data_IF_403946330330
#
_entry.id   IF_403946330330
#
_cell.length_a   1.000
_cell.length_b   1.000
_cell.length_c   1.000
_cell.angle_alpha   90.00
_cell.angle_beta   90.00
_cell.angle_gamma   90.00
#
_symmetry.space_group_name_H-M   'P 1'
#
loop_
_entity.id
_entity.type
_entity.pdbx_description
1 polymer ?
#
# COMPACT_ATOMS: atom_id res chain seq x y z
N UNK A 1 3.53 -21.24 -14.14
CA UNK A 1 3.12 -20.34 -12.90
C UNK A 1 2.22 -21.56 -11.96
N UNK A 2 2.27 -20.89 -11.08
CA UNK A 2 1.30 -21.53 -10.00
C UNK A 2 0.87 -20.19 -9.23
N UNK A 3 -0.36 -20.52 -8.32
CA UNK A 3 -0.93 -19.96 -7.38
C UNK A 3 -0.02 -18.93 -6.91
N UNK A 4 0.74 -19.93 -6.01
CA UNK A 4 1.78 -18.97 -5.15
C UNK A 4 2.71 -17.99 -6.17
N UNK A 5 3.31 -18.09 -6.72
CA UNK A 5 3.94 -17.10 -7.74
C UNK A 5 3.03 -15.97 -8.22
N UNK A 6 1.89 -16.25 -8.32
CA UNK A 6 0.68 -14.85 -8.61
C UNK A 6 0.85 -14.39 -7.21
N UNK A 7 0.65 -14.97 -6.00
CA UNK A 7 0.61 -14.37 -4.98
C UNK A 7 1.14 -13.21 -4.68
N UNK A 8 3.00 -13.90 -4.93
CA UNK A 8 4.40 -13.22 -4.24
C UNK A 8 4.31 -12.19 -5.29
N UNK A 9 3.82 -12.21 -6.57
CA UNK A 9 3.37 -10.92 -7.55
C UNK A 9 3.07 -10.07 -7.10
N UNK A 10 1.30 -10.35 -6.79
CA UNK A 10 0.65 -9.33 -6.98
C UNK A 10 0.80 -8.10 -5.61
N UNK A 11 1.75 -9.42 -4.44
CA UNK A 11 1.92 -8.26 -3.68
C UNK A 11 3.12 -7.66 -3.74
N UNK A 12 4.23 -7.80 -4.48
CA UNK A 12 5.19 -6.55 -5.20
C UNK A 12 4.67 -5.77 -5.80
N UNK A 13 3.45 -5.78 -6.88
CA UNK A 13 3.07 -5.02 -7.38
C UNK A 13 2.31 -4.08 -6.89
N UNK A 14 1.81 -4.65 -5.71
CA UNK A 14 1.15 -3.45 -4.21
C UNK A 14 2.11 -2.69 -3.67
N UNK A 15 3.30 -3.20 -3.24
CA UNK A 15 4.04 -2.73 -2.57
C UNK A 15 4.89 -1.38 -3.50
N UNK A 16 4.92 -2.01 -4.79
CA UNK A 16 5.31 -1.03 -5.98
C UNK A 16 4.51 0.37 -5.89
N UNK A 17 3.00 0.37 -5.85
CA UNK A 17 2.01 0.89 -6.27
C UNK A 17 2.21 1.71 -4.88
N UNK A 18 2.02 1.24 -3.63
CA UNK A 18 1.93 1.84 -2.48
C UNK A 18 2.88 2.93 -2.47
N UNK A 19 4.73 2.13 -2.50
CA UNK A 19 5.57 3.68 -3.00
C UNK A 19 5.68 4.71 -4.25
N UNK A 20 4.65 4.22 -4.89
CA UNK A 20 4.69 5.23 -6.05
C UNK A 20 3.66 6.63 -5.18
N UNK A 21 2.63 5.61 -4.43
CA UNK A 21 1.72 6.64 -4.60
C UNK A 21 1.98 7.37 -3.14
N UNK A 22 2.95 6.73 -2.00
CA UNK A 22 3.41 7.80 -0.59
C UNK A 22 4.06 9.26 -1.45
N UNK A 23 5.06 8.61 -2.40
CA UNK A 23 5.68 9.72 -3.37
C UNK A 23 4.91 10.46 -4.18
N UNK A 24 3.88 10.52 -4.53
CA UNK A 24 3.18 11.47 -5.50
C UNK A 24 1.57 11.70 -5.30
N UNK A 25 1.14 10.99 -4.52
CA UNK A 25 -0.46 10.86 -4.08
C UNK A 25 -0.44 10.61 -2.52
N UNK A 26 0.51 11.09 -1.43
CA UNK A 26 0.16 10.67 -0.17
C UNK A 26 -1.18 11.15 0.55
N UNK A 27 -1.87 12.27 0.31
CA UNK A 27 -2.91 12.63 0.79
C UNK A 27 -4.17 11.65 0.01
N UNK A 28 -3.86 10.79 -1.09
CA UNK A 28 -4.77 10.19 -1.36
C UNK A 28 -4.97 9.12 -0.98
N UNK A 29 -3.84 8.16 -0.21
CA UNK A 29 -3.42 7.24 0.62
C UNK A 29 -4.38 7.71 2.25
N UNK A 30 -4.26 8.78 2.61
CA UNK A 30 -4.64 9.31 3.70
C UNK A 30 -6.06 9.58 3.68
N UNK A 31 -6.59 9.60 2.91
CA UNK A 31 -7.83 10.42 2.60
C UNK A 31 -9.16 8.70 2.61
N UNK A 32 -8.38 7.97 1.80
CA UNK A 32 -8.67 6.41 1.46
C UNK A 32 -9.03 5.36 2.65
N UNK A 33 -7.45 5.93 3.40
CA UNK A 33 -7.42 4.85 4.44
C UNK A 33 -7.91 5.43 5.64
N UNK A 34 -7.85 6.69 5.96
CA UNK A 34 -7.54 6.94 7.45
C UNK A 34 -6.95 7.14 8.07
N UNK A 35 -5.33 7.34 7.53
CA UNK A 35 -4.23 7.05 7.72
C UNK A 35 -3.68 8.98 8.00
N UNK A 36 -3.25 9.15 8.98
CA UNK A 36 -2.61 10.58 8.91
C UNK A 36 -1.37 10.71 8.05
N UNK A 37 -1.41 11.93 7.49
CA UNK A 37 -0.01 12.22 7.39
C UNK A 37 1.26 12.03 7.93
N UNK A 38 0.81 12.71 9.60
CA UNK A 38 1.79 12.57 10.27
C UNK A 38 2.41 10.88 10.54
N UNK A 39 1.29 10.01 10.72
CA UNK A 39 2.22 8.61 10.85
C UNK A 39 2.87 7.94 9.71
N UNK A 40 2.25 8.46 8.38
CA UNK A 40 3.37 8.10 7.44
C UNK A 40 4.55 8.89 7.26
N UNK A 41 4.79 10.35 7.63
CA UNK A 41 5.55 11.09 8.00
C UNK A 41 7.27 10.16 8.64
N UNK A 42 6.16 10.25 9.80
CA UNK A 42 6.82 9.08 11.14
C UNK A 42 7.83 8.03 10.71
N UNK A 43 6.60 7.14 9.80
CA UNK A 43 7.30 5.85 9.73
C UNK A 43 8.29 5.56 8.30
N UNK A 44 7.90 6.48 7.75
CA UNK A 44 9.19 6.72 6.27
C UNK A 44 10.28 7.40 6.90
N UNK A 45 10.47 8.10 8.02
CA UNK A 45 11.40 8.70 9.21
C UNK A 45 11.89 7.69 9.52
N UNK A 46 11.49 6.39 9.83
CA UNK A 46 12.15 5.53 10.66
C UNK A 46 13.65 5.19 10.52
N UNK A 47 14.64 4.99 11.16
CA UNK A 47 15.93 4.48 10.43
C UNK A 47 16.15 2.77 10.47
N UNK A 48 15.34 2.71 9.30
CA UNK A 48 15.53 1.68 9.05
C UNK A 48 15.63 1.35 7.53
N UNK A 49 15.67 0.67 6.48
CA UNK A 49 15.59 0.08 4.81
C UNK A 49 14.43 1.03 4.84
N UNK A 50 14.21 1.49 3.82
CA UNK A 50 13.06 2.19 2.86
C UNK A 50 12.28 0.87 2.83
N UNK A 51 12.42 0.21 2.03
CA UNK A 51 10.92 -0.97 2.19
C UNK A 51 10.19 -1.54 3.33
N UNK A 52 11.20 -1.40 4.56
CA UNK A 52 10.48 -1.53 5.55
C UNK A 52 9.68 -0.77 6.08
N UNK A 53 9.98 0.52 5.60
CA UNK A 53 8.89 1.67 5.83
C UNK A 53 7.71 1.61 5.32
N UNK A 54 8.20 1.41 4.09
CA UNK A 54 6.68 1.31 2.94
C UNK A 54 6.17 -0.13 3.55
N UNK A 55 6.77 -0.98 3.83
CA UNK A 55 6.08 -2.14 3.69
C UNK A 55 4.85 -1.82 5.32
N UNK A 56 5.60 -1.38 6.29
CA UNK A 56 4.73 -1.26 7.63
C UNK A 56 3.49 0.02 7.40
N UNK A 57 3.71 0.59 6.27
CA UNK A 57 2.41 1.23 5.69
C UNK A 57 1.54 0.65 5.06
N UNK A 58 1.57 0.10 4.21
CA UNK A 58 1.26 -1.19 3.45
C UNK A 58 0.58 -2.10 4.62
N UNK A 59 0.97 -2.96 5.48
CA UNK A 59 0.82 -3.27 6.65
C UNK A 59 -0.78 -2.45 7.30
N UNK A 60 -0.31 -1.03 7.51
CA UNK A 60 -1.43 -0.27 8.28
C UNK A 60 -2.49 -0.30 7.69
N UNK A 61 -2.47 -0.25 5.99
CA UNK A 61 -3.78 -0.06 5.37
C UNK A 61 -4.04 -1.60 5.35
N UNK A 62 -3.41 -2.42 5.25
CA UNK A 62 -4.30 -3.69 5.60
C UNK A 62 -5.10 -3.76 6.99
N UNK A 63 -4.99 -3.55 8.46
CA UNK A 63 -4.97 -3.66 9.12
C UNK A 63 -6.58 -2.52 8.95
N UNK A 64 -6.30 -1.21 8.51
CA UNK A 64 -7.74 -0.23 8.20
C UNK A 64 -8.93 -1.07 7.77
N UNK A 65 -8.40 -1.89 6.50
CA UNK A 65 -9.60 -2.30 6.24
C UNK A 65 -9.63 -3.93 6.18
N UNK A 66 -9.27 -4.10 7.45
CA UNK A 66 -9.95 -5.50 8.29
C UNK A 66 -9.16 -6.27 7.84
N UNK A 67 -7.75 -6.74 7.46
CA UNK A 67 -7.00 -7.70 6.80
C UNK A 67 -6.33 -8.25 8.00
N UNK A 68 -7.41 -9.07 8.97
CA UNK A 68 -6.19 -9.50 10.01
C UNK A 68 -6.91 -10.95 10.19
N UNK A 69 -5.76 -11.84 9.91
CA UNK A 69 -6.05 -13.43 10.46
C UNK A 69 -5.76 -13.43 12.24
N UNK A 70 -5.30 -15.16 12.18
CA UNK A 70 -5.47 -15.26 13.44
C UNK A 70 -4.09 -14.94 14.00
N UNK A 71 -4.04 -14.60 15.61
CA UNK A 71 -3.07 -14.09 15.89
C UNK A 71 -2.62 -12.39 15.95
N UNK A 72 -3.84 -11.94 15.29
CA UNK A 72 -3.52 -10.25 14.91
C UNK A 72 -2.52 -9.93 14.29
N UNK A 73 -1.87 -10.92 12.67
CA UNK A 73 -1.45 -10.93 11.99
C UNK A 73 -1.96 -9.83 10.59
N UNK A 74 -1.53 -9.20 9.80
CA UNK A 74 -2.05 -8.47 8.75
C UNK A 74 -2.06 -10.03 7.42
N UNK A 75 -3.29 -10.05 7.16
CA UNK A 75 -3.09 -10.50 5.68
C UNK A 75 -2.87 -10.17 4.98
N UNK A 76 -1.59 -10.36 3.91
CA UNK A 76 -0.84 -9.31 3.31
C UNK A 76 -1.26 -9.54 1.69
N UNK A 77 -1.54 -10.86 1.68
CA UNK A 77 -2.30 -11.22 0.25
C UNK A 77 -3.41 -10.64 -0.13
N UNK A 78 -4.31 -10.66 1.16
CA UNK A 78 -5.83 -9.42 0.93
C UNK A 78 -5.54 -8.18 1.08
N UNK A 79 -4.59 -8.07 1.54
CA UNK A 79 -3.95 -6.12 1.83
C UNK A 79 -3.76 -6.36 0.00
N UNK A 80 -2.71 -7.15 -0.45
CA UNK A 80 -2.14 -6.45 -1.87
C UNK A 80 -3.41 -6.70 -2.66
N UNK A 81 -4.33 -7.37 -3.06
CA UNK A 81 -5.59 -7.30 -3.49
C UNK A 81 -6.56 -5.89 -3.23
N UNK A 82 -7.15 -5.76 -1.71
CA UNK A 82 -7.61 -4.93 -2.04
C UNK A 82 -6.87 -3.37 -2.62
N UNK A 83 -5.83 -3.14 -2.21
CA UNK A 83 -5.09 -2.03 -3.15
C UNK A 83 -5.30 -2.28 -4.09
N UNK A 84 -5.13 -3.05 -4.84
CA UNK A 84 -5.02 -3.31 -6.68
C UNK A 84 -6.68 -3.02 -6.71
N UNK A 85 -7.36 -3.96 -6.73
CA UNK A 85 -8.45 -3.51 -6.72
C UNK A 85 -8.90 -1.96 -6.61
N UNK A 86 -8.25 -1.21 -5.13
CA UNK A 86 -9.44 0.00 -5.32
C UNK A 86 -8.50 0.80 -6.27
N UNK A 87 -7.56 0.57 -6.68
CA UNK A 87 -6.62 1.33 -7.82
C UNK A 87 -7.35 0.94 -8.86
N UNK A 88 -8.01 0.33 -9.34
CA UNK A 88 -8.08 -0.54 -10.56
C UNK A 88 -9.67 0.42 -10.82
N UNK A 89 -9.97 0.58 -9.41
CA UNK A 89 -11.62 0.62 -10.00
C UNK A 89 -11.45 2.15 -9.34
N UNK A 90 -10.97 3.20 -9.34
CA UNK A 90 -10.74 4.68 -9.19
C UNK A 90 -11.28 4.83 -7.96
N UNK A 91 -11.00 4.30 -6.83
CA UNK A 91 -11.35 4.47 -5.42
C UNK A 91 -10.27 5.13 -4.88
N UNK A 92 -9.04 5.23 -5.46
CA UNK A 92 -8.48 6.09 -4.81
C UNK A 92 -7.92 7.38 -5.31
N UNK A 93 -9.32 7.53 -6.79
CA UNK A 93 -9.11 8.99 -6.92
C UNK A 93 -8.40 8.86 -8.16
N UNK A 94 -8.55 9.75 -8.84
CA UNK A 94 -7.78 10.05 -10.36
C UNK A 94 -5.68 9.66 -10.33
N UNK A 95 -5.49 8.94 -10.79
CA UNK A 95 -3.47 8.94 -10.75
C UNK A 95 -3.35 8.61 -11.67
N UNK A 96 -2.49 8.94 -12.00
CA UNK A 96 -1.51 9.39 -13.18
C UNK A 96 -0.14 8.35 -13.48
N UNK A 97 0.20 7.43 -13.61
CA UNK A 97 1.16 6.78 -13.35
C UNK A 97 2.02 7.09 -14.14
N UNK A 98 2.33 7.68 -15.34
CA UNK A 98 3.07 8.10 -16.00
C UNK A 98 3.72 9.20 -15.52
N UNK A 99 5.03 9.65 -15.51
CA UNK A 99 5.65 10.56 -15.06
C UNK A 99 5.03 12.05 -15.75
N UNK A 100 4.72 12.80 -14.91
CA UNK A 100 4.33 13.87 -15.54
C UNK A 100 5.73 15.19 -16.10
N UNK A 101 6.48 14.38 -16.57
CA UNK A 101 8.06 15.61 -16.73
C UNK A 101 7.67 15.52 -17.72
N UNK A 102 7.73 15.55 -17.94
CA UNK A 102 7.68 15.76 -18.32
C UNK A 102 8.13 16.81 -18.62
#
# INVERSE_FOLDING_TARGET
>A
GTIKEDILQRTEIAYELIKFLLKNYKKKICQRYGITEEYIDNTLNKEQPENFNIYEIMLEIGRKRGCIISGGNIDEEKTARIILDEFKNGKLGKITLESPKK
#
